data_IF_726804261359
#
_entry.id   IF_726804261359
#
_cell.length_a   1.000
_cell.length_b   1.000
_cell.length_c   1.000
_cell.angle_alpha   90.00
_cell.angle_beta   90.00
_cell.angle_gamma   90.00
#
_symmetry.space_group_name_H-M   'P 1'
#
loop_
_entity.id
_entity.type
_entity.pdbx_description
1 polymer ?
#
# COMPACT_ATOMS: atom_id res chain seq x y z
N UNK A 1 -0.23 -28.14 -7.91
CA UNK A 1 0.35 -27.62 -7.49
C UNK A 1 0.40 -26.05 -7.28
N UNK A 2 1.23 -25.63 -6.04
CA UNK A 2 0.91 -24.06 -6.03
C UNK A 2 2.59 -23.46 -6.72
N UNK A 3 1.92 -22.40 -7.61
CA UNK A 3 3.35 -22.28 -8.42
C UNK A 3 3.80 -20.81 -7.71
N UNK A 4 4.91 -21.60 -6.92
CA UNK A 4 5.56 -20.60 -6.15
C UNK A 4 6.78 -19.42 -6.75
N UNK A 5 6.83 -19.91 -7.98
CA UNK A 5 7.98 -19.15 -9.03
C UNK A 5 7.72 -17.76 -9.09
N UNK A 6 6.83 -17.23 -8.72
CA UNK A 6 6.42 -15.57 -8.43
C UNK A 6 5.15 -15.66 -7.55
N UNK A 7 5.73 -13.88 -7.26
CA UNK A 7 4.50 -13.06 -6.39
C UNK A 7 2.98 -13.09 -6.92
N UNK A 8 2.20 -12.67 -6.72
CA UNK A 8 1.03 -12.84 -6.93
C UNK A 8 0.38 -11.64 -7.08
N UNK A 9 0.99 -10.86 -6.08
CA UNK A 9 1.25 -9.05 -6.20
C UNK A 9 2.18 -8.58 -5.18
N UNK A 10 2.93 -7.56 -5.63
CA UNK A 10 3.77 -6.82 -4.55
C UNK A 10 3.44 -5.52 -4.15
N UNK A 11 3.53 -4.70 -3.04
CA UNK A 11 2.79 -3.66 -2.28
C UNK A 11 4.59 -2.67 -2.32
N UNK A 12 4.20 -2.28 -3.11
CA UNK A 12 5.73 -0.99 -3.13
C UNK A 12 6.21 0.01 -2.40
N UNK A 13 4.97 0.53 -1.97
CA UNK A 13 5.12 1.99 -1.40
C UNK A 13 5.77 2.14 0.02
N UNK A 14 6.13 1.25 0.87
CA UNK A 14 6.82 1.67 1.91
C UNK A 14 8.23 2.10 1.85
N UNK A 15 8.38 3.25 2.61
CA UNK A 15 10.04 3.54 2.55
C UNK A 15 11.60 2.96 3.34
N UNK A 16 10.84 2.38 4.77
CA UNK A 16 11.49 1.78 5.49
C UNK A 16 11.08 0.37 5.33
N UNK A 17 11.88 -0.91 5.99
CA UNK A 17 10.92 -2.01 6.29
C UNK A 17 9.61 -2.03 6.84
N UNK A 18 9.10 -3.09 6.31
CA UNK A 18 7.63 -3.36 6.58
C UNK A 18 8.24 -4.50 7.95
N UNK A 19 7.51 -4.06 9.11
CA UNK A 19 7.52 -4.78 10.75
C UNK A 19 6.37 -5.85 10.59
N UNK A 20 5.32 -5.64 10.49
CA UNK A 20 4.01 -6.52 10.11
C UNK A 20 2.96 -6.23 9.51
N UNK A 21 2.00 -7.33 9.16
CA UNK A 21 0.95 -7.45 8.03
C UNK A 21 -0.07 -8.07 8.13
N UNK A 22 -1.12 -7.48 8.27
CA UNK A 22 -2.21 -8.35 8.25
C UNK A 22 -3.86 -8.26 7.46
N UNK A 23 -4.00 -9.40 7.09
CA UNK A 23 -5.25 -9.35 6.32
C UNK A 23 -6.77 -9.11 6.97
N UNK A 24 -7.25 -8.06 6.62
CA UNK A 24 -8.56 -8.05 6.75
C UNK A 24 -9.29 -9.01 6.70
N UNK A 25 -10.49 -9.22 8.40
CA UNK A 25 -11.42 -10.45 8.56
C UNK A 25 -12.23 -10.89 6.85
N UNK A 26 -12.53 -9.87 6.28
CA UNK A 26 -12.68 -10.33 4.53
C UNK A 26 -11.96 -11.12 3.71
N UNK A 27 -10.88 -10.52 3.95
CA UNK A 27 -9.25 -10.87 2.99
C UNK A 27 -9.55 -10.11 1.68
N UNK A 28 -10.22 -8.90 1.27
CA UNK A 28 -10.50 -7.72 0.75
C UNK A 28 -9.02 -6.64 0.88
N UNK A 29 -8.69 -6.41 1.95
CA UNK A 29 -7.75 -5.43 2.65
C UNK A 29 -6.98 -5.91 3.34
N UNK A 30 -5.29 -5.42 3.39
CA UNK A 30 -4.71 -5.47 3.99
C UNK A 30 -4.55 -3.92 4.89
N UNK A 31 -3.78 -4.72 6.14
CA UNK A 31 -2.90 -3.15 6.75
C UNK A 31 -1.26 -3.84 6.88
N UNK A 32 -0.62 -2.50 6.98
CA UNK A 32 0.88 -2.74 7.29
C UNK A 32 1.55 -2.30 8.21
N UNK A 33 2.44 -2.34 9.11
CA UNK A 33 3.03 -1.77 9.95
C UNK A 33 4.43 -1.13 9.60
N UNK A 34 5.21 -0.25 9.62
CA UNK A 34 6.13 -0.10 8.95
C UNK A 34 7.15 0.72 9.70
N UNK A 35 8.53 0.37 9.96
CA UNK A 35 9.60 1.46 10.25
C UNK A 35 9.96 2.13 10.04
N UNK A 36 8.90 3.14 8.83
CA UNK A 36 8.98 4.44 8.39
C UNK A 36 8.20 5.40 8.94
N UNK A 37 7.45 4.58 10.36
CA UNK A 37 5.97 5.18 11.32
C UNK A 37 4.86 5.40 10.29
N UNK A 38 5.04 4.83 9.63
CA UNK A 38 3.41 4.91 9.01
C UNK A 38 2.90 3.26 8.96
N UNK A 39 1.77 3.70 9.08
CA UNK A 39 0.79 2.37 8.65
C UNK A 39 0.00 2.81 7.54
N UNK A 40 0.30 1.45 6.60
CA UNK A 40 -0.70 1.15 5.38
C UNK A 40 -1.35 0.62 4.90
N UNK A 41 -2.93 1.10 4.37
CA UNK A 41 -3.69 0.23 3.72
C UNK A 41 -3.83 -0.10 2.41
N UNK A 42 -3.95 -1.24 2.06
CA UNK A 42 -3.89 -1.82 1.12
C UNK A 42 -5.27 -2.33 0.32
N UNK A 43 -5.88 -2.29 -0.80
CA UNK A 43 -6.50 -3.63 -1.23
C UNK A 43 -6.13 -4.35 -1.76
N UNK A 44 -6.04 -5.70 -1.72
CA UNK A 44 -5.48 -7.08 -1.98
C UNK A 44 -4.99 -6.75 -3.68
N UNK A 45 -5.92 -6.40 -4.48
CA UNK A 45 -5.67 -6.32 -5.59
C UNK A 45 -5.01 -5.45 -6.25
N UNK A 46 -4.84 -4.32 -5.35
CA UNK A 46 -3.91 -2.97 -6.30
C UNK A 46 -2.71 -3.06 -5.44
N UNK A 47 -1.13 -2.77 -6.27
CA UNK A 47 -0.08 -2.03 -5.99
C UNK A 47 0.47 -1.08 -5.12
N UNK A 48 -0.60 -0.79 -4.48
CA UNK A 48 -0.70 0.91 -4.37
C UNK A 48 -1.59 0.88 -3.39
N UNK A 49 -0.69 1.85 -2.06
CA UNK A 49 -1.40 1.94 -1.16
C UNK A 49 -2.89 2.84 -0.98
N UNK A 50 -4.06 2.24 -0.44
CA UNK A 50 -5.39 2.87 -0.83
C UNK A 50 -5.24 3.72 0.51
N UNK A 51 -4.57 3.80 1.76
CA UNK A 51 -4.23 4.86 2.82
C UNK A 51 -3.24 4.93 3.15
N UNK A 52 -2.83 5.89 4.32
CA UNK A 52 -1.67 5.84 5.14
C UNK A 52 -2.22 6.26 6.12
N UNK A 53 -1.82 6.26 7.30
CA UNK A 53 -1.63 6.84 8.76
C UNK A 53 -0.49 7.16 9.28
N UNK A 54 -0.29 8.24 9.91
CA UNK A 54 0.96 8.18 10.46
C UNK A 54 0.80 9.87 11.63
N UNK A 55 1.25 10.27 12.45
CA UNK A 55 1.36 11.19 13.60
C UNK A 55 2.74 11.36 14.17
N UNK A 56 2.96 12.94 14.55
CA UNK A 56 4.25 12.97 14.67
C UNK A 56 4.45 12.66 15.88
N UNK A 57 3.93 12.33 16.74
CA UNK A 57 4.37 11.18 18.37
C UNK A 57 4.35 9.96 17.85
N UNK A 58 3.51 9.40 16.43
CA UNK A 58 3.92 8.09 16.41
C UNK A 58 5.79 7.64 16.14
N UNK A 59 6.12 6.67 16.81
CA UNK A 59 7.36 6.54 16.14
C UNK A 59 7.51 5.38 15.41
N UNK A 60 8.37 4.22 15.61
CA UNK A 60 8.25 3.09 14.77
C UNK A 60 6.94 2.24 14.87
N UNK A 61 6.52 1.89 13.56
CA UNK A 61 5.19 0.87 14.42
C UNK A 61 5.44 -0.65 14.01
N UNK A 62 5.35 -1.18 15.09
CA UNK A 62 6.18 -2.62 15.26
C UNK A 62 4.98 -3.98 14.61
N UNK A 63 3.77 -3.42 15.20
CA UNK A 63 2.16 -4.28 14.74
C UNK A 63 1.16 -3.53 14.25
N UNK A 64 0.69 -4.05 13.33
CA UNK A 64 -0.97 -3.77 13.36
C UNK A 64 -1.88 -5.14 13.01
N UNK A 65 -3.29 -4.38 13.52
CA UNK A 65 -4.13 -5.71 13.87
C UNK A 65 -5.58 -5.11 12.85
N UNK A 66 -5.88 -5.98 12.88
CA UNK A 66 -7.49 -5.67 12.42
C UNK A 66 -8.46 -5.95 13.98
N UNK A 67 -9.57 -5.24 13.63
CA UNK A 67 -10.69 -5.13 14.70
C UNK A 67 -11.47 -6.56 13.67
N UNK A 68 -12.19 -7.59 14.40
CA UNK A 68 -13.08 -8.52 13.90
C UNK A 68 -14.41 -7.75 13.20
N UNK A 69 -14.92 -6.46 13.41
CA UNK A 69 -15.88 -5.72 13.00
C UNK A 69 -15.63 -4.82 11.52
N UNK A 70 -14.10 -5.44 10.44
CA UNK A 70 -13.39 -4.72 9.43
C UNK A 70 -13.96 -3.57 9.58
N UNK A 71 -14.08 -2.73 10.70
CA UNK A 71 -14.18 -1.23 11.11
C UNK A 71 -12.58 -0.52 11.81
N UNK A 72 -11.76 -0.61 11.90
CA UNK A 72 -10.95 -0.44 12.94
C UNK A 72 -9.60 -1.37 12.74
N UNK A 73 -8.20 -0.41 12.88
CA UNK A 73 -7.33 -1.13 13.30
C UNK A 73 -6.33 -0.40 13.85
N UNK A 74 -5.79 -1.31 14.93
CA UNK A 74 -5.11 -1.69 15.73
C UNK A 74 -3.50 -1.00 15.24
N UNK A 75 -2.74 0.13 16.02
CA UNK A 75 -1.00 0.35 15.54
C UNK A 75 -0.53 -0.34 17.11
N UNK A 76 0.37 -1.43 17.52
CA UNK A 76 1.40 -0.58 18.47
C UNK A 76 2.69 -0.19 17.79
N UNK A 77 3.28 0.38 18.14
CA UNK A 77 3.91 1.89 18.14
C UNK A 77 5.35 1.36 19.72
N UNK A 78 6.71 1.61 18.63
CA UNK A 78 7.76 2.05 19.44
C UNK A 78 7.65 3.14 21.21
N UNK A 79 7.04 3.49 20.83
CA UNK A 79 6.33 4.84 21.94
C UNK A 79 5.23 4.32 22.49
N UNK A 80 5.60 3.32 22.87
CA UNK A 80 4.99 2.27 24.20
C UNK A 80 3.14 2.44 24.25
N UNK A 81 2.50 3.37 23.02
CA UNK A 81 1.33 3.23 22.90
C UNK A 81 0.57 2.26 21.79
N UNK A 82 -0.30 1.97 21.77
CA UNK A 82 -1.31 1.50 21.32
C UNK A 82 -2.38 1.96 20.87
N UNK A 83 -2.80 2.42 19.65
CA UNK A 83 -3.74 3.41 18.91
C UNK A 83 -4.91 2.70 18.06
N UNK A 84 -5.75 3.22 18.05
CA UNK A 84 -7.37 3.21 17.54
C UNK A 84 -7.12 3.95 16.24
N UNK A 85 -7.02 3.24 14.80
CA UNK A 85 -7.87 3.95 13.96
C UNK A 85 -8.94 3.09 12.95
N UNK A 86 -9.49 4.33 12.05
CA UNK A 86 -10.76 3.70 11.37
C UNK A 86 -9.70 3.65 10.30
N UNK A 87 -10.61 2.32 10.08
CA UNK A 87 -10.11 1.56 8.45
C UNK A 87 -10.62 2.58 7.42
N UNK A 88 -11.80 3.03 7.57
CA UNK A 88 -11.97 3.81 6.40
C UNK A 88 -11.97 5.52 7.00
N UNK A 89 -11.08 6.27 6.88
CA UNK A 89 -10.83 7.41 7.76
C UNK A 89 -11.92 8.81 7.43
N UNK A 90 -12.85 8.19 6.40
CA UNK A 90 -14.55 9.34 6.11
C UNK A 90 -15.45 8.66 6.57
N UNK A 91 -15.11 7.50 6.90
CA UNK A 91 -16.26 6.58 7.20
C UNK A 91 -16.68 7.22 8.80
N UNK A 92 -18.16 6.99 9.16
CA UNK A 92 -18.74 7.31 10.41
C UNK A 92 -19.27 6.14 10.59
N UNK A 93 -19.44 5.42 11.70
CA UNK A 93 -20.34 4.77 12.68
C UNK A 93 -21.28 4.82 13.17
N UNK A 94 -22.36 4.22 13.05
CA UNK A 94 -23.70 4.22 13.62
C UNK A 94 -24.91 3.91 12.58
N UNK A 95 -26.01 4.27 13.18
CA UNK A 95 -27.25 3.85 12.66
C UNK A 95 -27.94 5.06 11.69
N UNK A 96 -27.12 5.21 10.19
CA UNK A 96 -27.70 6.01 9.50
C UNK A 96 -29.17 6.10 8.92
N UNK A 97 -30.08 6.82 7.98
CA UNK A 97 -31.33 6.99 8.12
C UNK A 97 -30.42 6.55 6.43
N UNK A 98 -31.56 5.89 5.83
CA UNK A 98 -31.96 5.13 4.02
C UNK A 98 -31.61 6.07 3.15
N UNK A 99 -31.85 7.43 3.68
CA UNK A 99 -31.46 8.50 2.56
C UNK A 99 -30.09 8.82 2.72
N UNK A 100 -29.52 8.56 4.10
CA UNK A 100 -28.02 9.26 3.82
C UNK A 100 -27.14 7.83 3.42
N UNK A 101 -27.27 6.55 3.85
CA UNK A 101 -26.80 5.50 3.19
C UNK A 101 -26.63 5.44 1.76
N UNK A 102 -28.06 5.64 1.10
CA UNK A 102 -28.29 5.75 -0.55
C UNK A 102 -27.04 6.60 -0.45
N UNK A 103 -27.65 8.16 -0.56
CA UNK A 103 -26.19 9.09 -0.82
C UNK A 103 -25.16 8.67 -1.03
N UNK A 104 -24.75 7.72 0.40
CA UNK A 104 -23.13 7.72 0.46
C UNK A 104 -22.61 5.92 -0.56
N UNK A 105 -23.57 5.84 -0.85
CA UNK A 105 -23.44 4.34 -2.01
C UNK A 105 -23.21 5.42 -3.06
N UNK A 106 -24.01 5.87 -3.60
CA UNK A 106 -24.30 6.68 -4.80
C UNK A 106 -23.16 7.37 -5.37
N UNK A 107 -22.46 8.09 -4.09
CA UNK A 107 -21.13 8.94 -4.47
C UNK A 107 -20.12 8.28 -4.35
N UNK A 108 -19.75 6.88 -3.60
CA UNK A 108 -18.89 5.80 -3.88
C UNK A 108 -19.00 5.35 -4.98
N UNK A 109 -20.13 4.92 -5.86
CA UNK A 109 -20.41 4.44 -7.07
C UNK A 109 -19.79 5.19 -8.32
N UNK A 110 -20.08 6.43 -7.65
CA UNK A 110 -19.72 7.78 -8.90
C UNK A 110 -18.47 8.17 -8.67
N UNK A 111 -17.71 8.12 -7.63
CA UNK A 111 -15.95 7.96 -7.49
C UNK A 111 -15.13 6.95 -8.31
N UNK A 112 -16.18 5.56 -7.89
CA UNK A 112 -15.64 4.49 -8.84
C UNK A 112 -15.53 4.29 -10.10
N UNK A 113 -16.43 4.75 -10.45
CA UNK A 113 -16.98 5.48 -12.60
C UNK A 113 -15.84 5.70 -12.89
N UNK A 114 -15.87 7.41 -12.14
CA UNK A 114 -15.09 7.97 -12.55
C UNK A 114 -13.39 8.74 -11.55
N UNK A 115 -13.02 7.45 -11.26
CA UNK A 115 -11.43 7.64 -10.45
C UNK A 115 -10.53 8.10 -11.16
N UNK A 116 -10.60 7.72 -12.83
CA UNK A 116 -9.28 7.37 -13.41
C UNK A 116 -9.27 8.85 -14.43
N UNK A 117 -10.48 9.82 -14.09
CA UNK A 117 -10.18 11.17 -14.69
C UNK A 117 -9.30 11.84 -13.95
N UNK A 118 -8.33 12.86 -14.63
CA UNK A 118 -7.19 13.44 -13.87
C UNK A 118 -7.48 14.02 -12.67
N UNK A 119 -8.34 15.27 -12.55
CA UNK A 119 -8.89 15.84 -11.40
C UNK A 119 -8.93 15.09 -10.04
N UNK A 120 -10.49 14.20 -10.63
CA UNK A 120 -10.66 13.03 -8.98
C UNK A 120 -9.58 12.13 -8.74
N UNK A 121 -8.88 11.76 -9.46
CA UNK A 121 -7.47 10.76 -9.69
C UNK A 121 -6.02 11.90 -8.79
N UNK A 122 -6.39 12.75 -8.92
CA UNK A 122 -5.03 13.33 -8.28
C UNK A 122 -5.62 13.92 -6.61
N UNK A 123 -6.74 14.41 -6.34
CA UNK A 123 -7.65 15.02 -5.51
C UNK A 123 -7.82 13.62 -4.38
N UNK A 124 -8.36 12.67 -5.32
CA UNK A 124 -8.34 11.15 -4.55
C UNK A 124 -7.06 10.73 -4.24
N UNK A 125 -6.17 10.89 -4.19
CA UNK A 125 -4.75 10.47 -4.32
C UNK A 125 -4.09 11.43 -2.97
N UNK A 126 -3.95 12.71 -3.28
CA UNK A 126 -3.55 13.17 -2.66
C UNK A 126 -3.53 12.97 -1.26
N UNK A 127 -2.52 12.69 -0.27
CA UNK A 127 -2.42 12.56 1.25
C UNK A 127 -0.86 13.31 1.50
N UNK A 128 -1.45 14.00 2.24
CA UNK A 128 -0.39 14.65 3.45
C UNK A 128 0.92 13.61 3.85
N UNK A 129 2.19 13.98 3.65
CA UNK A 129 3.09 12.77 4.25
C UNK A 129 3.88 13.73 4.55
N UNK A 130 4.74 12.83 6.01
CA UNK A 130 5.91 13.63 7.29
C UNK A 130 7.10 14.03 6.14
N UNK A 131 7.36 15.02 6.15
CA UNK A 131 8.66 15.41 5.15
C UNK A 131 9.73 14.35 5.20
N UNK A 132 10.32 13.27 5.73
CA UNK A 132 11.01 13.03 5.82
C UNK A 132 10.34 11.68 5.03
N UNK A 133 9.62 11.10 5.55
CA UNK A 133 8.81 9.84 4.33
C UNK A 133 8.62 10.15 3.18
N UNK A 134 8.16 11.06 2.57
CA UNK A 134 8.15 12.16 1.80
C UNK A 134 9.36 12.30 0.57
N UNK A 135 10.85 12.56 1.20
CA UNK A 135 11.82 12.81 0.79
C UNK A 135 12.46 11.87 0.32
N UNK A 136 12.68 10.32 1.72
CA UNK A 136 13.02 9.30 1.54
C UNK A 136 12.05 8.55 0.24
N UNK A 137 10.52 8.85 0.18
CA UNK A 137 10.17 7.90 -1.23
C UNK A 137 10.16 8.30 -2.47
N UNK A 138 10.80 9.84 -1.98
CA UNK A 138 11.76 10.89 -3.78
C UNK A 138 12.87 9.93 -3.91
N UNK A 139 13.44 9.97 -2.77
CA UNK A 139 15.16 9.10 -3.41
C UNK A 139 14.72 7.80 -4.13
N UNK A 140 13.96 6.96 -3.42
CA UNK A 140 13.67 5.84 -3.26
C UNK A 140 13.18 5.71 -4.63
N UNK A 141 12.01 6.66 -5.24
CA UNK A 141 11.90 6.54 -6.96
C UNK A 141 12.69 6.62 -7.80
N UNK A 142 13.92 7.64 -7.27
CA UNK A 142 14.83 8.49 -8.37
C UNK A 142 15.85 6.67 -8.44
N UNK A 143 16.32 6.48 -7.43
CA UNK A 143 17.31 4.98 -7.46
C UNK A 143 16.51 3.77 -7.95
N UNK A 144 15.32 3.62 -8.42
CA UNK A 144 14.77 2.97 -9.25
C UNK A 144 14.80 2.94 -10.22
N UNK A 145 14.59 4.16 -10.72
CA UNK A 145 14.65 4.90 -12.37
C UNK A 145 15.82 4.90 -12.81
N UNK A 146 16.82 4.75 -12.08
CA UNK A 146 18.46 4.90 -12.24
C UNK A 146 19.17 3.38 -12.84
N UNK A 147 18.68 2.24 -11.53
CA UNK A 147 18.30 1.12 -11.64
C UNK A 147 17.90 0.52 -13.00
N UNK A 148 16.65 0.77 -13.72
CA UNK A 148 15.84 0.48 -14.69
C UNK A 148 16.56 0.77 -15.41
N UNK A 149 16.99 2.63 -15.61
CA UNK A 149 17.81 2.62 -17.11
C UNK A 149 18.87 2.53 -16.66
N UNK A 150 19.67 1.57 -15.88
CA UNK A 150 20.81 0.92 -16.01
C UNK A 150 20.84 -0.45 -16.82
N UNK A 151 20.01 -1.02 -16.61
CA UNK A 151 19.55 -2.60 -16.57
C UNK A 151 18.81 -2.41 -18.84
N UNK A 152 18.14 -1.59 -18.65
CA UNK A 152 17.99 -1.32 -20.24
C UNK A 152 19.14 -1.08 -20.96
N UNK A 153 20.19 -0.26 -20.36
CA UNK A 153 21.04 0.21 -21.54
C UNK A 153 22.06 -0.75 -21.21
N UNK A 154 22.46 -1.80 -20.33
CA UNK A 154 22.89 -3.04 -20.64
C UNK A 154 22.15 -4.08 -21.42
N UNK A 155 21.03 -4.23 -21.68
CA UNK A 155 20.31 -5.21 -22.32
C UNK A 155 20.62 -4.77 -23.80
N UNK A 156 20.82 -3.16 -24.23
CA UNK A 156 20.86 -2.69 -25.14
C UNK A 156 21.82 -2.88 -25.82
N UNK A 157 23.25 -2.95 -25.31
CA UNK A 157 24.52 -3.17 -25.54
C UNK A 157 24.96 -4.81 -25.25
N UNK A 158 24.09 -5.77 -24.61
CA UNK A 158 24.49 -7.03 -24.38
C UNK A 158 24.12 -6.92 -25.65
N UNK A 159 24.47 -8.97 -25.91
CA UNK A 159 24.18 -9.57 -27.60
C UNK A 159 22.78 -9.94 -27.43
N UNK A 160 21.99 -9.66 -28.76
CA UNK A 160 20.74 -9.52 -28.59
C UNK A 160 20.32 -10.94 -28.21
N UNK A 161 19.11 -11.15 -27.05
CA UNK A 161 19.07 -12.22 -26.86
C UNK A 161 19.39 -12.68 -25.33
N UNK A 162 20.81 -12.16 -24.78
CA UNK A 162 21.28 -12.46 -23.75
C UNK A 162 20.40 -12.37 -22.72
N UNK A 163 20.05 -11.09 -22.39
CA UNK A 163 19.22 -10.64 -21.48
C UNK A 163 17.68 -10.22 -21.46
N UNK A 164 16.80 -11.68 -20.92
CA UNK A 164 15.62 -11.30 -21.46
C UNK A 164 14.73 -10.57 -20.17
N UNK A 165 13.74 -9.57 -20.71
CA UNK A 165 12.84 -9.06 -19.19
C UNK A 165 12.05 -10.11 -19.16
N UNK A 166 12.19 -10.21 -17.63
CA UNK A 166 11.72 -10.79 -16.45
C UNK A 166 10.61 -10.15 -15.72
N UNK A 167 9.37 -10.09 -15.50
CA UNK A 167 8.33 -9.82 -14.81
C UNK A 167 8.61 -8.88 -13.60
N UNK A 168 8.01 -7.98 -13.20
CA UNK A 168 8.68 -7.96 -11.40
C UNK A 168 8.36 -8.82 -10.41
N UNK A 169 6.92 -9.57 -10.67
CA UNK A 169 6.13 -10.83 -9.97
C UNK A 169 7.76 -11.99 -9.65
N UNK A 170 8.34 -12.06 -10.75
CA UNK A 170 9.13 -13.18 -11.08
C UNK A 170 10.60 -13.10 -10.16
N UNK A 171 11.07 -11.77 -10.30
CA UNK A 171 12.05 -11.02 -10.05
C UNK A 171 11.81 -10.88 -8.53
N UNK A 172 10.82 -11.43 -7.72
CA UNK A 172 10.69 -11.77 -6.36
C UNK A 172 11.22 -13.00 -5.50
N UNK A 173 11.32 -13.98 -6.34
CA UNK A 173 11.94 -14.98 -5.72
C UNK A 173 12.96 -15.35 -6.85
N UNK A 174 13.75 -15.55 -6.20
CA UNK A 174 15.28 -16.08 -6.56
C UNK A 174 15.81 -17.85 -6.77
N UNK A 175 14.81 -18.67 -6.10
CA UNK A 175 15.25 -20.15 -6.31
C UNK A 175 13.46 -20.67 -5.98
N UNK A 176 13.36 -21.80 -6.12
CA UNK A 176 12.33 -22.81 -5.33
C UNK A 176 13.15 -24.11 -5.95
N UNK A 177 13.33 -24.58 -4.13
CA UNK A 177 13.69 -25.60 -4.12
C UNK A 177 12.37 -26.64 -3.79
N UNK A 178 11.93 -27.62 -4.61
CA UNK A 178 11.37 -29.13 -4.77
C UNK A 178 11.47 -29.67 -3.70
#
# INVERSE_FOLDING_TARGET
MRNLKRALNVLKDHVAAVMDVEFSPTGEELVSASYDRSVRLWKRNEGHSRDVYHTKRMQRVFSAAWTPDNNYILSGSDDGNIRLWRARASERQGVKSARQRQQLEYDRALVERYKHMPEIRRIHRHRHLPKQVKKASEIKGEELKAIKRREENERKHSRKGETKRRSEREKMVLQTEQ
#
